data_IF_601341854154
#
_entry.id   IF_601341854154
#
_cell.length_a   1.000
_cell.length_b   1.000
_cell.length_c   1.000
_cell.angle_alpha   90.00
_cell.angle_beta   90.00
_cell.angle_gamma   90.00
#
_symmetry.space_group_name_H-M   'P 1'
#
loop_
_entity.id
_entity.type
_entity.pdbx_description
1 polymer ?
#
# COMPACT_ATOMS: atom_id res chain seq x y z
N UNK A 1 9.44 -48.63 3.60
CA UNK A 1 9.76 -47.36 2.93
C UNK A 1 8.62 -46.42 2.41
N UNK A 2 7.56 -47.04 2.78
CA UNK A 2 6.53 -46.20 2.78
C UNK A 2 5.77 -45.32 3.86
N UNK A 3 6.54 -45.39 5.12
CA UNK A 3 6.77 -44.09 6.58
C UNK A 3 7.49 -43.22 6.37
N UNK A 4 8.55 -43.02 5.12
CA UNK A 4 9.09 -41.98 4.97
C UNK A 4 9.01 -41.11 4.10
N UNK A 5 8.60 -41.57 2.92
CA UNK A 5 7.60 -41.14 2.06
C UNK A 5 5.96 -40.59 2.86
N UNK A 6 5.22 -40.90 3.32
CA UNK A 6 4.90 -40.28 3.99
C UNK A 6 5.04 -39.28 4.66
N UNK A 7 5.80 -38.93 5.78
CA UNK A 7 6.27 -37.69 6.27
C UNK A 7 6.90 -36.70 5.45
N UNK A 8 7.57 -37.38 4.31
CA UNK A 8 7.91 -36.02 3.52
C UNK A 8 7.26 -35.43 2.30
N UNK A 9 5.80 -35.99 2.77
CA UNK A 9 4.44 -35.29 1.79
C UNK A 9 4.09 -34.82 2.81
N UNK A 10 4.13 -35.33 3.88
CA UNK A 10 3.12 -34.41 5.14
C UNK A 10 3.91 -32.94 5.32
N UNK A 11 5.16 -32.90 5.45
CA UNK A 11 5.98 -31.90 5.67
C UNK A 11 5.95 -30.44 4.27
N UNK A 12 5.88 -31.52 3.08
CA UNK A 12 5.60 -30.38 1.88
C UNK A 12 4.18 -29.39 2.04
N UNK A 13 3.41 -30.46 2.08
CA UNK A 13 2.17 -29.34 3.02
C UNK A 13 1.67 -28.60 3.51
N UNK A 14 2.32 -28.44 4.87
CA UNK A 14 2.60 -27.18 6.03
C UNK A 14 3.62 -26.69 5.68
N UNK A 15 4.43 -26.22 4.58
CA UNK A 15 5.53 -25.24 4.31
C UNK A 15 4.31 -24.41 3.17
N UNK A 16 3.69 -25.12 2.47
CA UNK A 16 2.83 -24.27 1.52
C UNK A 16 1.79 -22.93 1.97
N UNK A 17 1.12 -23.83 3.31
CA UNK A 17 0.16 -23.05 3.92
C UNK A 17 0.75 -22.03 4.64
N UNK A 18 2.37 -22.30 5.22
CA UNK A 18 2.26 -20.93 6.29
C UNK A 18 2.89 -19.74 5.33
N UNK A 19 3.14 -20.53 4.57
CA UNK A 19 3.88 -18.71 3.24
C UNK A 19 2.95 -17.80 2.87
N UNK A 20 1.16 -18.40 2.93
CA UNK A 20 0.21 -17.63 2.32
C UNK A 20 -0.46 -16.72 3.20
N UNK A 21 -0.24 -16.95 4.56
CA UNK A 21 -0.44 -16.26 5.81
C UNK A 21 0.61 -15.15 6.13
N UNK A 22 1.39 -14.91 5.74
CA UNK A 22 2.97 -13.92 5.31
C UNK A 22 2.40 -13.22 4.60
N UNK A 23 2.15 -13.24 3.38
CA UNK A 23 1.82 -12.43 2.40
C UNK A 23 0.45 -11.95 2.73
N UNK A 24 -0.67 -12.46 3.16
CA UNK A 24 -1.79 -11.70 3.28
C UNK A 24 -2.31 -10.82 4.63
N UNK A 25 -1.72 -10.02 5.34
CA UNK A 25 -2.03 -9.49 6.14
C UNK A 25 -3.48 -8.26 5.33
N UNK A 26 -4.68 -9.34 5.43
CA UNK A 26 -5.77 -8.44 5.00
C UNK A 26 -5.95 -7.09 5.70
N UNK A 27 -5.78 -6.82 7.07
CA UNK A 27 -6.00 -5.51 8.28
C UNK A 27 -5.13 -4.95 7.48
N UNK A 28 -3.91 -5.13 6.58
CA UNK A 28 -3.10 -4.12 5.94
C UNK A 28 -3.90 -3.31 4.90
N UNK A 29 -4.71 -4.48 3.86
CA UNK A 29 -5.22 -4.02 2.80
C UNK A 29 -6.46 -2.95 3.05
N UNK A 30 -7.28 -3.13 3.72
CA UNK A 30 -8.51 -2.53 4.35
C UNK A 30 -8.15 -1.48 4.83
N UNK A 31 -6.88 -1.31 5.64
CA UNK A 31 -6.18 0.12 5.87
C UNK A 31 -6.15 0.77 4.70
N UNK A 32 -5.29 0.78 3.84
CA UNK A 32 -5.05 1.32 2.71
C UNK A 32 -5.89 1.46 1.64
N UNK A 33 -7.15 1.10 1.64
CA UNK A 33 -8.30 1.04 0.25
C UNK A 33 -8.57 2.12 1.38
N UNK A 34 -9.28 2.02 2.71
CA UNK A 34 -9.69 3.18 3.51
C UNK A 34 -9.15 4.87 3.06
N UNK A 35 -7.99 5.02 3.37
CA UNK A 35 -6.73 5.89 2.84
C UNK A 35 -7.35 6.54 1.32
N UNK A 36 -7.33 5.25 0.97
CA UNK A 36 -7.51 5.34 -0.88
C UNK A 36 -8.88 6.42 -0.98
N UNK A 37 -9.71 5.97 -0.26
CA UNK A 37 -11.15 6.36 -0.49
C UNK A 37 -11.40 7.37 0.26
N UNK A 38 -10.55 8.13 1.35
CA UNK A 38 -10.60 9.61 1.72
C UNK A 38 -9.63 10.19 0.97
N UNK A 39 -8.95 10.44 0.38
CA UNK A 39 -7.69 10.63 -0.51
C UNK A 39 -8.74 11.12 -1.94
N UNK A 40 -9.57 9.95 -2.53
CA UNK A 40 -10.46 10.37 -3.66
C UNK A 40 -11.48 11.07 -3.55
N UNK A 41 -12.07 10.94 -2.03
CA UNK A 41 -12.96 11.95 -1.48
C UNK A 41 -12.74 13.37 -1.46
N UNK A 42 -11.58 13.49 -0.64
CA UNK A 42 -11.30 14.89 -0.64
C UNK A 42 -10.96 15.49 -2.26
N UNK A 43 -10.29 14.88 -3.29
CA UNK A 43 -9.65 15.38 -4.35
C UNK A 43 -11.14 15.94 -5.23
N UNK A 44 -12.04 14.50 -5.22
CA UNK A 44 -13.46 15.13 -5.36
C UNK A 44 -13.79 16.08 -5.53
N UNK A 45 -13.98 16.72 -3.76
CA UNK A 45 -14.06 17.75 -3.18
C UNK A 45 -14.04 19.00 -3.67
N UNK A 46 -12.69 19.27 -3.79
CA UNK A 46 -11.63 19.97 -4.07
C UNK A 46 -10.89 19.86 -5.55
N UNK A 47 -11.29 19.45 -6.58
CA UNK A 47 -10.20 19.37 -7.40
C UNK A 47 -8.79 19.60 -7.58
N UNK A 48 -7.82 19.35 -8.03
CA UNK A 48 -6.51 20.33 -8.39
C UNK A 48 -6.91 21.18 -9.38
N UNK A 49 -6.41 22.26 -9.40
CA UNK A 49 -6.52 23.48 -10.51
C UNK A 49 -5.72 23.16 -11.83
N UNK A 50 -6.02 23.23 -12.97
CA UNK A 50 -5.16 23.68 -13.99
C UNK A 50 -3.80 23.85 -14.29
N UNK A 51 -3.16 22.85 -14.23
CA UNK A 51 -1.20 23.01 -13.91
C UNK A 51 -0.89 22.42 -13.00
N UNK A 52 -1.72 22.42 -11.81
CA UNK A 52 -1.31 21.69 -10.67
C UNK A 52 -0.29 19.76 -10.54
N UNK A 53 0.24 19.85 -10.26
CA UNK A 53 0.97 18.78 -10.21
C UNK A 53 0.68 17.64 -9.17
N UNK A 54 0.20 16.74 -9.36
CA UNK A 54 -0.38 15.50 -8.56
C UNK A 54 0.84 14.59 -8.42
N UNK A 55 1.29 14.45 -7.36
CA UNK A 55 2.30 13.61 -6.48
C UNK A 55 1.94 12.27 -5.95
N UNK A 56 1.71 11.30 -6.84
CA UNK A 56 1.63 9.74 -6.30
C UNK A 56 2.78 8.98 -5.53
N UNK A 57 2.33 8.21 -4.56
CA UNK A 57 3.49 6.94 -4.39
C UNK A 57 2.92 6.60 -2.99
N UNK A 58 3.86 5.88 -2.69
CA UNK A 58 3.60 4.99 -1.13
C UNK A 58 3.90 6.07 -0.19
N UNK A 59 4.44 5.40 1.02
CA UNK A 59 4.84 5.33 2.74
C UNK A 59 5.71 6.46 2.18
N UNK A 60 6.93 6.47 1.50
CA UNK A 60 7.91 8.24 0.80
C UNK A 60 6.65 9.05 0.31
N UNK A 61 6.26 9.39 -0.02
CA UNK A 61 5.08 10.46 -0.78
C UNK A 61 4.05 10.63 0.30
N UNK A 62 3.68 9.57 0.94
CA UNK A 62 2.49 9.91 2.41
C UNK A 62 3.74 11.00 3.20
N UNK A 63 4.60 10.70 3.63
CA UNK A 63 5.02 10.76 4.81
C UNK A 63 6.46 12.31 3.98
N UNK A 64 6.27 12.51 2.82
CA UNK A 64 7.43 14.04 2.83
C UNK A 64 5.92 15.12 2.53
N UNK A 65 5.96 16.09 3.70
CA UNK A 65 5.36 16.77 4.05
C UNK A 65 5.55 18.26 3.51
N UNK A 66 6.85 18.17 3.28
CA UNK A 66 7.34 19.56 2.85
C UNK A 66 7.29 19.46 1.04
N UNK A 67 6.42 18.54 0.43
CA UNK A 67 6.88 18.58 -1.02
C UNK A 67 6.14 19.79 -1.61
N UNK A 68 5.33 20.47 -1.39
CA UNK A 68 5.13 22.03 -1.62
C UNK A 68 5.82 22.87 -1.78
N UNK A 69 6.88 22.96 -0.45
CA UNK A 69 7.87 23.91 -0.29
C UNK A 69 9.14 23.39 -1.25
N UNK A 70 9.23 22.14 -1.25
CA UNK A 70 10.79 21.53 -2.42
C UNK A 70 10.25 21.71 -3.96
N UNK A 71 9.41 22.01 -4.00
CA UNK A 71 9.15 22.07 -5.41
C UNK A 71 8.69 22.90 -6.14
N UNK A 72 9.01 24.13 -5.12
CA UNK A 72 8.20 25.61 -5.31
C UNK A 72 8.67 25.94 -6.37
N UNK A 73 8.31 26.50 -7.67
CA UNK A 73 7.08 27.71 -7.33
C UNK A 73 5.87 27.02 -7.98
N UNK A 74 5.66 25.33 -8.11
CA UNK A 74 5.04 24.90 -8.72
C UNK A 74 3.65 24.42 -7.71
N UNK A 75 2.13 24.66 -8.07
CA UNK A 75 1.02 24.07 -7.28
C UNK A 75 1.14 22.05 -7.28
N UNK A 76 1.72 21.67 -6.05
CA UNK A 76 1.26 20.40 -6.30
C UNK A 76 0.25 19.87 -4.98
N UNK A 77 0.10 18.68 -5.14
CA UNK A 77 -1.11 17.95 -4.16
C UNK A 77 -0.06 16.77 -4.16
N UNK A 78 -0.29 16.24 -2.39
CA UNK A 78 0.47 15.14 -2.22
C UNK A 78 -0.44 13.84 -1.69
N UNK A 79 -0.66 13.17 -2.91
CA UNK A 79 -1.79 11.76 -2.58
C UNK A 79 -0.95 10.74 -2.34
N UNK A 80 0.47 10.49 -1.70
CA UNK A 80 0.86 9.62 -0.99
C UNK A 80 0.03 8.36 -0.68
N UNK A 81 0.02 7.56 -0.79
CA UNK A 81 -0.65 6.18 0.36
C UNK A 81 0.25 4.82 0.67
N UNK A 82 0.70 5.26 1.98
CA UNK A 82 1.64 3.92 2.45
C UNK A 82 0.82 2.61 2.62
N UNK A 83 1.29 1.30 2.40
CA UNK A 83 0.95 0.74 3.23
C UNK A 83 1.20 0.14 4.79
N UNK A 84 1.87 0.97 5.59
CA UNK A 84 2.33 0.90 6.84
C UNK A 84 1.15 1.86 7.52
N UNK A 85 0.32 2.20 8.36
CA UNK A 85 -0.31 2.77 8.89
C UNK A 85 0.29 2.63 10.46
#
# INVERSE_FOLDING_TARGET
MLCRALLALGLSVVGVLAADEVLTDKSTSAKVLALYQKTLAAAQKSPPAPGAVICIGSSHMQFWKSVQEDLAPLTVHNYGIGAAA
#
